data_IF_944841108803
#
_entry.id   IF_944841108803
#
_cell.length_a   1.000
_cell.length_b   1.000
_cell.length_c   1.000
_cell.angle_alpha   90.00
_cell.angle_beta   90.00
_cell.angle_gamma   90.00
#
_symmetry.space_group_name_H-M   'P 1'
#
loop_
_entity.id
_entity.type
_entity.pdbx_description
1 polymer ?
#
# COMPACT_ATOMS: atom_id res chain seq x y z
N UNK A 1 3.28 27.20 23.40
CA UNK A 1 2.39 26.64 24.23
C UNK A 1 3.38 25.66 25.32
N UNK A 2 2.47 25.20 26.49
CA UNK A 2 3.08 24.70 27.16
C UNK A 2 2.95 22.94 26.73
N UNK A 3 4.31 22.31 27.29
CA UNK A 3 4.46 20.86 27.09
C UNK A 3 3.18 19.88 28.01
N UNK A 4 2.42 20.56 28.99
CA UNK A 4 0.90 20.28 29.35
C UNK A 4 -0.04 20.22 28.33
N UNK A 5 -0.03 21.15 27.63
CA UNK A 5 -0.80 21.23 26.16
C UNK A 5 -1.12 19.67 25.26
N UNK A 6 0.52 19.90 24.71
CA UNK A 6 0.97 18.55 24.39
C UNK A 6 0.17 17.20 24.42
N UNK A 7 0.56 16.92 25.79
CA UNK A 7 0.27 15.68 26.55
C UNK A 7 -0.86 15.77 26.48
N UNK A 8 -1.65 16.47 26.83
CA UNK A 8 -3.23 16.59 26.96
C UNK A 8 -3.84 16.29 25.49
N UNK A 9 -3.46 16.70 24.19
CA UNK A 9 -3.57 16.71 23.34
C UNK A 9 -3.05 15.40 22.85
N UNK A 10 -2.41 14.28 23.25
CA UNK A 10 -2.05 13.36 22.87
C UNK A 10 -3.56 12.37 24.11
N UNK A 11 -3.95 12.60 24.70
CA UNK A 11 -4.29 11.77 25.77
C UNK A 11 -6.02 11.87 24.99
N UNK A 12 -6.39 12.82 24.12
CA UNK A 12 -7.60 13.10 23.38
C UNK A 12 -7.57 12.73 22.15
N UNK A 13 -6.44 12.14 21.40
CA UNK A 13 -6.35 11.65 20.34
C UNK A 13 -6.79 10.08 20.49
N UNK A 14 -6.70 8.99 21.69
CA UNK A 14 -7.18 8.06 22.09
C UNK A 14 -8.29 7.71 22.17
N UNK A 15 -9.00 8.73 22.60
CA UNK A 15 -10.97 9.05 22.85
C UNK A 15 -11.69 9.39 21.78
N UNK A 16 -11.01 9.81 20.60
CA UNK A 16 -11.42 10.63 19.20
C UNK A 16 -11.72 9.32 18.40
N UNK A 17 -12.61 9.24 18.02
CA UNK A 17 -13.07 8.25 16.68
C UNK A 17 -12.42 8.44 15.78
N UNK A 18 -11.77 9.27 15.72
CA UNK A 18 -10.86 9.54 14.19
C UNK A 18 -9.42 9.01 14.70
N UNK A 19 -9.20 9.51 15.85
CA UNK A 19 -7.43 8.95 16.32
C UNK A 19 -7.48 7.24 16.43
N UNK A 20 -9.07 6.68 16.80
CA UNK A 20 -9.14 5.29 17.00
C UNK A 20 -9.45 4.61 15.12
N UNK A 21 -9.85 5.22 14.46
CA UNK A 21 -9.82 4.76 12.67
C UNK A 21 -7.87 4.73 12.08
N UNK A 22 -7.24 5.85 12.67
CA UNK A 22 -6.03 6.24 12.57
C UNK A 22 -5.22 5.17 12.42
N UNK A 23 -5.48 4.76 14.05
CA UNK A 23 -4.85 3.56 14.65
C UNK A 23 -5.35 2.12 14.37
N UNK A 24 -6.19 1.90 13.82
CA UNK A 24 -6.92 0.47 13.19
C UNK A 24 -6.11 0.75 11.53
N UNK A 25 -6.18 1.64 11.25
CA UNK A 25 -5.77 1.66 9.59
C UNK A 25 -4.28 1.20 9.76
N UNK A 26 -3.76 1.94 10.94
CA UNK A 26 -2.07 1.92 10.83
C UNK A 26 -1.37 0.18 11.06
N UNK A 27 -2.61 -0.54 12.23
CA UNK A 27 -2.17 -1.85 12.41
C UNK A 27 -2.37 -2.89 11.43
N UNK A 28 -3.56 -2.23 10.09
CA UNK A 28 -3.96 -3.35 8.72
C UNK A 28 -2.97 -2.92 8.20
N UNK A 29 -1.92 -1.76 7.79
CA UNK A 29 -1.14 -1.45 6.95
C UNK A 29 0.25 -2.50 7.55
N UNK A 30 0.23 -2.47 8.90
CA UNK A 30 1.47 -3.15 9.31
C UNK A 30 1.20 -4.70 9.31
N UNK A 31 0.03 -5.24 9.36
CA UNK A 31 -0.62 -6.28 9.09
C UNK A 31 -0.20 -6.93 7.74
N UNK A 32 -0.39 -6.16 6.76
CA UNK A 32 0.34 -6.06 5.34
C UNK A 32 1.41 -6.02 4.71
N UNK A 33 1.98 -5.47 5.34
CA UNK A 33 3.67 -5.14 5.33
C UNK A 33 3.95 -6.52 5.43
N UNK A 34 3.60 -7.32 6.50
CA UNK A 34 4.22 -8.45 7.36
C UNK A 34 3.64 -9.24 6.60
N UNK A 35 2.60 -9.57 5.76
CA UNK A 35 1.98 -10.93 5.01
C UNK A 35 2.76 -10.63 4.32
N UNK A 36 3.19 -9.41 3.37
CA UNK A 36 3.79 -9.55 1.79
C UNK A 36 5.22 -10.04 1.98
N UNK A 37 6.35 -9.46 3.72
CA UNK A 37 7.85 -9.95 3.84
C UNK A 37 7.24 -11.46 3.98
N UNK A 38 6.18 -12.30 4.60
CA UNK A 38 6.04 -13.54 4.91
C UNK A 38 6.13 -14.36 3.11
N UNK A 39 5.29 -13.76 2.47
CA UNK A 39 4.91 -14.37 1.14
C UNK A 39 6.38 -14.34 0.61
N UNK A 40 7.14 -13.04 0.49
CA UNK A 40 8.62 -12.86 -0.05
C UNK A 40 9.31 -14.00 0.22
N UNK A 41 9.47 -14.17 1.84
CA UNK A 41 10.67 -15.22 2.48
C UNK A 41 9.95 -16.33 1.96
N UNK A 42 8.31 -17.01 1.76
CA UNK A 42 8.36 -18.44 1.11
C UNK A 42 8.53 -18.68 -0.35
N UNK A 43 8.15 -17.46 -0.62
CA UNK A 43 8.43 -17.80 -2.28
C UNK A 43 9.73 -18.32 -2.67
N UNK A 44 9.95 -19.70 -3.19
CA UNK A 44 11.66 -20.39 -3.06
C UNK A 44 12.00 -19.64 -4.36
N UNK A 45 13.28 -19.32 -4.12
CA UNK A 45 14.70 -18.58 -5.05
C UNK A 45 14.65 -19.87 -6.13
N UNK A 46 13.87 -21.07 -5.84
CA UNK A 46 13.86 -21.58 -6.99
C UNK A 46 13.14 -21.29 -8.54
N UNK A 47 12.18 -20.08 -7.78
CA UNK A 47 11.39 -19.29 -9.53
C UNK A 47 12.20 -18.83 -10.06
N UNK A 48 13.34 -18.52 -9.93
CA UNK A 48 14.80 -18.12 -10.63
C UNK A 48 15.44 -18.51 -11.71
N UNK A 49 14.66 -19.67 -11.87
CA UNK A 49 16.06 -20.30 -13.13
C UNK A 49 14.59 -20.83 -14.37
N UNK A 50 13.55 -20.40 -14.63
CA UNK A 50 12.54 -20.99 -15.80
C UNK A 50 12.18 -18.99 -16.09
N UNK A 51 11.55 -19.38 -17.41
CA UNK A 51 11.45 -18.55 -17.97
C UNK A 51 9.94 -17.37 -17.46
N UNK A 52 9.10 -18.41 -16.07
CA UNK A 52 7.88 -17.97 -15.01
C UNK A 52 8.69 -17.02 -14.37
N UNK A 53 9.98 -16.73 -14.41
CA UNK A 53 10.30 -15.91 -13.23
C UNK A 53 10.46 -14.86 -13.64
N UNK A 54 10.49 -13.99 -14.31
CA UNK A 54 10.53 -12.60 -14.80
C UNK A 54 9.24 -12.25 -14.32
N UNK A 55 8.28 -12.92 -14.44
CA UNK A 55 6.81 -12.51 -14.44
C UNK A 55 6.12 -12.79 -12.83
N UNK A 56 7.10 -13.64 -11.79
CA UNK A 56 6.95 -13.49 -10.76
C UNK A 56 7.80 -12.54 -9.82
N UNK A 57 9.00 -12.05 -10.18
CA UNK A 57 9.78 -10.70 -10.13
C UNK A 57 8.60 -9.84 -10.14
N UNK A 58 8.33 -9.71 -11.70
CA UNK A 58 7.29 -8.26 -11.58
C UNK A 58 6.27 -8.23 -11.10
N UNK A 59 5.67 -9.41 -10.21
CA UNK A 59 4.44 -9.05 -9.70
C UNK A 59 4.57 -9.42 -8.12
N UNK A 60 5.44 -9.37 -7.53
CA UNK A 60 6.45 -9.27 -6.26
C UNK A 60 6.68 -7.60 -6.45
N UNK A 61 7.27 -7.21 -7.31
CA UNK A 61 7.74 -5.52 -7.26
C UNK A 61 6.40 -4.48 -7.06
N UNK A 62 5.27 -5.48 -8.22
CA UNK A 62 4.25 -4.45 -8.33
C UNK A 62 3.41 -4.39 -6.56
N UNK A 63 3.48 -5.26 -6.19
CA UNK A 63 2.55 -5.95 -5.07
C UNK A 63 3.33 -4.78 -3.78
N UNK A 64 5.12 -5.35 -3.96
CA UNK A 64 5.73 -4.25 -3.12
C UNK A 64 4.90 -3.03 -2.99
N UNK A 65 4.99 -2.15 -4.15
CA UNK A 65 4.74 -1.06 -4.22
C UNK A 65 3.42 -0.29 -4.44
N UNK A 66 2.19 -1.26 -4.23
CA UNK A 66 1.02 -1.37 -3.71
C UNK A 66 1.04 -1.21 -2.32
N UNK A 67 1.36 -2.05 -1.60
CA UNK A 67 1.04 -1.97 -0.30
C UNK A 67 1.91 -1.39 0.57
N UNK A 68 2.90 -1.06 0.27
CA UNK A 68 3.83 0.29 0.70
C UNK A 68 3.53 1.49 0.22
N UNK A 69 2.79 2.26 -0.70
CA UNK A 69 1.78 2.71 -1.39
C UNK A 69 0.62 2.86 -0.19
N UNK A 70 -0.31 1.95 -0.44
CA UNK A 70 -1.29 2.34 0.81
C UNK A 70 -0.66 2.13 2.32
N UNK A 71 0.25 1.59 2.43
CA UNK A 71 0.71 2.22 3.74
C UNK A 71 1.22 3.22 4.60
N UNK A 72 2.10 3.48 3.33
CA UNK A 72 2.04 5.55 3.61
C UNK A 72 1.06 6.28 3.50
N UNK A 73 -0.27 5.78 2.43
CA UNK A 73 -1.49 6.66 2.68
C UNK A 73 -2.06 6.51 4.35
N UNK A 74 -1.57 5.19 5.12
CA UNK A 74 -2.46 5.29 6.21
C UNK A 74 -1.63 6.10 7.07
N UNK A 75 -0.47 5.65 7.43
CA UNK A 75 0.38 6.24 8.27
C UNK A 75 0.28 7.87 8.18
N UNK A 76 -0.06 8.52 6.65
CA UNK A 76 0.29 10.18 6.73
C UNK A 76 -1.64 10.80 6.31
N UNK A 77 -2.31 10.43 7.22
CA UNK A 77 -3.84 10.62 6.60
C UNK A 77 -4.19 11.95 6.75
N UNK A 78 -4.63 12.70 5.46
CA UNK A 78 -4.81 13.93 5.14
C UNK A 78 -6.18 13.96 4.90
N UNK A 79 -6.97 14.15 5.50
CA UNK A 79 -8.43 14.86 5.31
C UNK A 79 -8.78 16.39 4.98
N UNK A 80 -8.30 16.16 3.63
CA UNK A 80 -8.22 17.48 2.78
C UNK A 80 -10.01 18.69 3.20
N UNK A 81 -11.06 17.77 3.30
CA UNK A 81 -12.01 18.40 3.94
C UNK A 81 -12.00 18.87 4.88
N UNK A 82 -11.37 18.35 6.09
CA UNK A 82 -11.07 18.85 7.52
C UNK A 82 -9.98 19.49 7.72
N UNK A 83 -9.40 19.53 7.05
CA UNK A 83 -7.84 20.40 7.56
C UNK A 83 -6.89 19.90 9.01
N UNK A 84 -7.46 18.51 8.68
CA UNK A 84 -6.85 17.65 9.72
C UNK A 84 -5.91 17.01 9.65
N UNK A 85 -4.28 17.34 10.08
CA UNK A 85 -2.99 16.97 9.66
C UNK A 85 -2.91 16.00 10.79
N UNK A 86 -2.60 14.93 10.93
CA UNK A 86 -1.47 14.08 11.90
C UNK A 86 -0.26 14.44 12.38
N UNK A 87 0.39 14.85 10.85
CA UNK A 87 2.05 15.23 10.57
C UNK A 87 2.27 16.62 10.01
N UNK A 88 2.63 17.53 10.02
CA UNK A 88 2.92 18.87 9.31
C UNK A 88 3.77 18.37 8.75
N UNK A 89 4.37 17.46 7.98
CA UNK A 89 5.25 17.64 6.87
C UNK A 89 5.34 17.78 5.70
N UNK A 90 6.48 18.13 5.07
CA UNK A 90 6.25 18.13 3.29
C UNK A 90 5.75 16.86 2.91
N UNK A 91 6.41 15.94 3.35
CA UNK A 91 5.49 14.53 2.74
C UNK A 91 4.03 14.03 3.15
N UNK A 92 3.38 14.72 4.01
CA UNK A 92 2.01 15.39 4.33
C UNK A 92 1.35 16.05 2.81
N UNK A 93 1.67 16.45 1.63
CA UNK A 93 1.17 17.08 0.97
C UNK A 93 0.64 16.41 0.13
N UNK A 94 -0.74 17.04 -0.12
CA UNK A 94 -2.11 16.42 -0.92
C UNK A 94 -1.36 16.07 -2.37
N UNK A 95 -0.35 17.02 -2.96
CA UNK A 95 0.11 16.39 -4.11
C UNK A 95 1.38 15.23 -4.26
N UNK A 96 1.98 15.08 -2.84
CA UNK A 96 2.55 13.34 -2.34
C UNK A 96 1.43 12.45 -2.26
N UNK A 97 0.71 12.82 -1.12
CA UNK A 97 -0.31 11.70 -1.11
C UNK A 97 -0.75 11.11 -2.09
N UNK A 98 -1.53 11.93 -3.32
CA UNK A 98 -2.30 11.93 -4.23
C UNK A 98 -1.52 10.54 -5.65
N UNK A 99 -0.31 11.35 -5.79
CA UNK A 99 1.17 10.77 -6.68
C UNK A 99 1.12 9.33 -6.09
N UNK A 100 1.40 9.26 -4.78
CA UNK A 100 1.62 7.75 -4.15
C UNK A 100 0.80 6.73 -4.68
N UNK A 101 -0.74 7.36 -4.38
CA UNK A 101 -2.18 6.91 -4.44
C UNK A 101 -2.22 6.26 -6.29
N UNK A 102 -1.57 7.23 -6.80
CA UNK A 102 -1.98 6.85 -8.60
C UNK A 102 -1.20 6.05 -8.66
N UNK A 103 0.19 5.98 -8.31
CA UNK A 103 1.38 4.71 -8.39
C UNK A 103 1.32 3.63 -8.19
N UNK A 104 0.52 3.46 -6.65
CA UNK A 104 -0.12 2.33 -6.35
C UNK A 104 -1.62 1.33 -7.27
N UNK A 105 -2.13 2.41 -7.11
CA UNK A 105 -3.45 1.99 -8.09
C UNK A 105 -2.83 1.65 -9.61
N UNK A 106 -2.23 2.32 -10.47
CA UNK A 106 -1.32 1.67 -11.68
C UNK A 106 -0.33 0.51 -11.60
N UNK A 107 0.13 0.23 -10.31
CA UNK A 107 0.93 -0.90 -10.07
C UNK A 107 -0.20 -2.58 -9.87
N UNK A 108 -1.44 -1.43 -9.26
CA UNK A 108 -2.66 -3.00 -9.06
C UNK A 108 -2.83 -3.65 -10.20
N UNK A 109 -3.23 -2.20 -11.16
CA UNK A 109 -3.86 -2.54 -12.33
C UNK A 109 -3.01 -3.48 -13.18
N UNK A 110 -1.69 -3.20 -12.90
CA UNK A 110 -0.70 -3.98 -13.89
C UNK A 110 -0.58 -5.21 -13.31
N UNK A 111 -0.73 -5.74 -11.78
CA UNK A 111 -0.58 -6.88 -11.82
C UNK A 111 -2.18 -7.63 -12.46
N UNK A 112 -3.26 -7.45 -12.14
CA UNK A 112 -4.57 -8.07 -13.16
C UNK A 112 -4.00 -8.13 -14.33
N UNK A 113 -3.76 -7.11 -15.14
CA UNK A 113 -3.38 -7.19 -16.53
C UNK A 113 -2.28 -8.91 -16.52
N UNK A 114 -1.36 -8.55 -16.21
CA UNK A 114 -0.20 -9.79 -15.78
C UNK A 114 -1.25 -11.24 -15.39
N UNK A 115 -1.97 -10.97 -14.18
CA UNK A 115 -2.85 -12.12 -14.33
C UNK A 115 -3.63 -12.89 -14.86
N UNK A 116 -4.24 -11.49 -16.01
CA UNK A 116 -5.18 -12.35 -16.99
C UNK A 116 -4.97 -12.63 -18.17
N UNK A 117 -3.72 -12.15 -18.31
CA UNK A 117 -2.75 -12.72 -19.34
C UNK A 117 -2.51 -14.06 -19.11
N UNK A 118 -1.39 -13.72 -18.33
CA UNK A 118 -1.25 -15.72 -18.11
C UNK A 118 -2.48 -16.73 -17.88
N UNK A 119 -4.10 -16.40 -17.38
CA UNK A 119 -4.79 -16.51 -17.46
C UNK A 119 -5.62 -16.89 -19.07
N UNK A 120 -5.21 -16.14 -20.13
CA UNK A 120 -5.86 -16.32 -21.33
C UNK A 120 -4.69 -17.01 -22.53
N UNK A 121 -3.58 -16.97 -21.64
CA UNK A 121 -2.57 -18.11 -22.34
C UNK A 121 -2.87 -19.60 -21.73
N UNK A 122 -3.06 -19.59 -20.63
CA UNK A 122 -3.47 -21.13 -19.81
C UNK A 122 -5.24 -21.99 -20.36
N UNK A 123 -6.02 -20.85 -21.15
CA UNK A 123 -7.37 -21.33 -21.27
C UNK A 123 -7.14 -21.29 -22.47
N UNK A 124 -5.86 -21.08 -23.58
CA UNK A 124 -5.78 -21.11 -25.49
C UNK A 124 -6.76 -19.83 -25.92
N UNK A 125 -7.21 -19.01 -24.81
CA UNK A 125 -7.80 -18.18 -25.39
C UNK A 125 -7.25 -16.82 -25.90
N UNK A 126 -6.30 -17.51 -27.27
CA UNK A 126 -5.36 -16.45 -27.91
C UNK A 126 -6.56 -15.18 -28.62
N UNK A 127 -6.75 -15.39 -28.72
CA UNK A 127 -8.09 -14.23 -29.36
C UNK A 127 -8.31 -13.03 -28.22
N UNK A 128 -8.02 -13.39 -27.26
CA UNK A 128 -7.94 -12.16 -26.05
C UNK A 128 -6.93 -11.14 -25.83
N UNK A 129 -6.12 -11.86 -26.41
CA UNK A 129 -4.23 -11.57 -26.04
C UNK A 129 -3.89 -10.68 -27.18
N UNK A 130 -4.70 -10.42 -28.46
CA UNK A 130 -4.10 -9.73 -29.43
C UNK A 130 -5.28 -8.50 -29.95
#
# INVERSE_FOLDING_TARGET
>A
MSLEAQLRSGSLAWSNPVGRWWVFLTVVSGANIAAWFVLYRELPVQATTSAGSTSIGAMLLLSAAYVFGCAFRSLLPRADVQRICLFDTWLSSVVVGRSVATVAEICFVAQWAIILHQLGTMTGAETAVN
#
